data_IF_803027906287
#
_entry.id   IF_803027906287
#
_cell.length_a   1.000
_cell.length_b   1.000
_cell.length_c   1.000
_cell.angle_alpha   90.00
_cell.angle_beta   90.00
_cell.angle_gamma   90.00
#
_symmetry.space_group_name_H-M   'P 1'
#
loop_
_entity.id
_entity.type
_entity.pdbx_description
1 polymer ?
#
# COMPACT_ATOMS: atom_id res chain seq x y z
N UNK A 1 34.06 1.17 22.05
CA UNK A 1 32.91 0.77 22.45
C UNK A 1 32.04 0.54 21.44
N UNK A 2 31.91 -0.75 21.48
CA UNK A 2 31.46 -1.34 19.27
C UNK A 2 29.83 -0.90 19.49
N UNK A 3 29.81 0.03 18.65
CA UNK A 3 28.31 0.19 18.30
C UNK A 3 28.35 -0.69 17.33
N UNK A 4 26.90 -1.91 18.25
CA UNK A 4 26.67 -2.70 17.22
C UNK A 4 24.93 -2.05 16.55
N UNK A 5 25.47 -1.58 15.47
CA UNK A 5 23.67 -1.58 14.75
C UNK A 5 23.65 -2.43 14.32
N UNK A 6 22.13 -2.18 13.98
CA UNK A 6 21.08 -3.66 13.21
C UNK A 6 21.64 -4.09 11.92
N UNK A 7 21.88 -3.20 11.05
CA UNK A 7 23.03 -3.20 9.87
C UNK A 7 24.15 -4.57 10.02
N UNK A 8 24.89 -3.98 11.22
CA UNK A 8 26.46 -4.86 11.17
C UNK A 8 25.99 -6.28 12.06
N UNK A 9 24.98 -6.31 12.87
CA UNK A 9 24.35 -7.62 13.99
C UNK A 9 24.16 -8.18 12.92
N UNK A 10 23.05 -7.71 11.76
CA UNK A 10 22.57 -8.89 10.57
C UNK A 10 23.93 -9.43 10.07
N UNK A 11 24.57 -8.74 9.13
CA UNK A 11 25.53 -8.82 8.16
C UNK A 11 26.59 -9.64 8.86
N UNK A 12 26.70 -9.80 10.68
CA UNK A 12 27.91 -10.53 11.06
C UNK A 12 26.97 -12.35 11.44
N UNK A 13 25.84 -12.04 11.27
CA UNK A 13 24.85 -13.49 11.78
C UNK A 13 24.67 -13.75 9.96
N UNK A 14 24.59 -13.48 8.97
CA UNK A 14 24.74 -14.11 7.55
C UNK A 14 26.38 -14.32 7.55
N UNK A 15 26.92 -13.75 7.83
CA UNK A 15 28.60 -13.97 7.58
C UNK A 15 28.95 -15.00 8.16
N UNK A 16 28.51 -15.21 9.69
CA UNK A 16 28.68 -15.93 10.52
C UNK A 16 27.94 -17.27 11.01
N UNK A 17 27.79 -17.89 9.56
CA UNK A 17 27.34 -19.17 9.24
C UNK A 17 28.59 -20.45 9.94
N UNK A 18 27.99 -21.17 10.74
CA UNK A 18 28.55 -22.49 11.19
C UNK A 18 27.43 -23.23 11.52
N UNK A 19 28.04 -24.94 11.32
CA UNK A 19 26.87 -26.01 11.63
C UNK A 19 25.88 -26.09 12.33
N UNK A 20 26.32 -25.40 13.39
CA UNK A 20 24.85 -25.48 14.52
C UNK A 20 23.85 -24.58 13.83
N UNK A 21 24.09 -23.16 12.88
CA UNK A 21 22.98 -22.25 12.91
C UNK A 21 22.51 -23.17 11.52
N UNK A 22 22.91 -23.56 11.00
CA UNK A 22 22.63 -24.34 9.73
C UNK A 22 21.28 -25.24 10.15
N UNK A 23 21.58 -26.52 11.33
CA UNK A 23 21.01 -27.50 11.78
C UNK A 23 19.72 -26.61 12.40
N UNK A 24 20.03 -25.41 13.59
CA UNK A 24 18.34 -24.70 13.14
C UNK A 24 17.49 -24.49 12.82
N UNK A 25 18.47 -23.79 11.68
CA UNK A 25 17.54 -23.21 10.36
C UNK A 25 16.48 -24.94 9.24
N UNK A 26 17.77 -25.95 9.43
CA UNK A 26 16.80 -26.91 8.99
C UNK A 26 15.32 -27.24 9.92
N UNK A 27 15.45 -27.24 11.20
CA UNK A 27 14.72 -27.40 12.17
C UNK A 27 13.14 -26.72 12.22
N UNK A 28 13.51 -25.06 11.89
CA UNK A 28 12.90 -24.40 11.62
C UNK A 28 12.20 -24.54 10.18
N UNK A 29 13.14 -25.16 9.04
CA UNK A 29 12.29 -25.17 8.05
C UNK A 29 11.37 -26.52 7.86
N UNK A 30 11.46 -27.65 8.15
CA UNK A 30 10.75 -28.63 8.49
C UNK A 30 9.25 -28.60 9.64
N UNK A 31 9.34 -27.17 10.10
CA UNK A 31 8.18 -27.22 10.88
C UNK A 31 8.35 -27.66 12.98
N UNK A 32 9.39 -28.02 12.80
CA UNK A 32 9.44 -28.99 14.20
C UNK A 32 9.26 -27.97 14.92
N UNK A 33 8.49 -27.59 15.87
CA UNK A 33 8.65 -27.18 17.07
C UNK A 33 9.35 -27.71 18.19
N UNK A 34 10.47 -26.63 18.38
CA UNK A 34 11.83 -27.30 19.16
C UNK A 34 10.85 -26.79 21.04
N UNK A 35 9.87 -27.42 21.45
CA UNK A 35 9.83 -27.41 23.11
C UNK A 35 11.29 -26.97 23.62
N UNK A 36 11.88 -25.95 23.71
CA UNK A 36 13.10 -25.45 24.47
C UNK A 36 12.64 -25.17 25.23
N UNK A 37 13.40 -25.24 26.72
CA UNK A 37 13.53 -24.26 28.05
C UNK A 37 12.78 -22.69 27.98
N UNK A 38 12.02 -22.61 28.61
CA UNK A 38 11.86 -20.68 28.17
C UNK A 38 12.61 -20.26 28.43
N UNK A 39 13.33 -19.44 27.75
CA UNK A 39 14.01 -18.28 27.51
C UNK A 39 13.46 -16.88 28.50
N UNK A 40 13.52 -16.78 29.37
CA UNK A 40 12.93 -15.54 29.88
C UNK A 40 13.52 -14.29 29.57
N UNK A 41 13.08 -13.67 27.93
CA UNK A 41 13.60 -12.35 27.22
C UNK A 41 12.92 -11.40 28.01
N UNK A 42 13.89 -10.38 28.54
CA UNK A 42 13.28 -9.02 29.39
C UNK A 42 13.49 -8.16 28.36
N UNK A 43 12.60 -7.21 27.84
CA UNK A 43 12.65 -6.50 26.97
C UNK A 43 12.31 -4.95 27.70
N UNK A 44 12.98 -4.02 27.55
CA UNK A 44 12.47 -2.55 27.68
C UNK A 44 10.97 -2.02 27.72
N UNK A 45 10.69 -1.37 29.07
CA UNK A 45 9.46 -0.89 28.56
C UNK A 45 9.04 -0.50 27.70
N UNK A 46 9.21 0.18 26.97
CA UNK A 46 8.72 0.57 25.26
C UNK A 46 8.65 -0.59 24.91
N UNK A 47 9.90 -1.35 24.56
CA UNK A 47 9.71 -2.58 23.36
C UNK A 47 8.37 -3.37 23.91
N UNK A 48 8.20 -3.72 25.07
CA UNK A 48 7.30 -4.42 25.83
C UNK A 48 5.87 -3.69 25.50
N UNK A 49 5.70 -2.48 25.09
CA UNK A 49 4.70 -1.63 25.21
C UNK A 49 4.10 -2.10 23.33
N UNK A 50 4.82 -1.77 23.04
CA UNK A 50 5.00 -2.09 21.52
C UNK A 50 4.75 -3.39 21.13
N UNK A 51 5.53 -4.36 21.23
CA UNK A 51 5.41 -5.64 21.43
C UNK A 51 3.54 -5.65 21.56
N UNK A 52 3.30 -5.97 22.65
CA UNK A 52 2.20 -5.87 23.76
C UNK A 52 0.94 -5.09 22.71
N UNK A 53 1.13 -3.94 22.06
CA UNK A 53 0.30 -3.10 21.52
C UNK A 53 -0.19 -4.04 20.02
N UNK A 54 0.89 -4.31 19.12
CA UNK A 54 1.16 -4.90 18.09
C UNK A 54 0.06 -6.26 18.02
N UNK A 55 0.81 -7.17 19.38
CA UNK A 55 0.41 -8.23 19.28
C UNK A 55 -1.32 -8.58 19.61
N UNK A 56 -1.85 -7.42 20.33
CA UNK A 56 -3.20 -7.06 20.66
C UNK A 56 -4.13 -6.55 19.03
N UNK A 57 -2.97 -6.10 18.20
CA UNK A 57 -3.86 -5.60 17.26
C UNK A 57 -3.90 -6.43 16.29
N UNK A 58 -2.94 -7.80 16.05
CA UNK A 58 -2.93 -8.79 15.16
C UNK A 58 -3.66 -10.06 15.69
N UNK A 59 -4.68 -9.75 17.24
CA UNK A 59 -5.33 -10.65 17.97
C UNK A 59 -4.18 -11.96 18.25
N UNK A 60 -2.94 -11.95 18.19
CA UNK A 60 -1.93 -12.98 18.47
C UNK A 60 -1.47 -12.68 20.05
N UNK A 61 -0.79 -13.92 20.62
CA UNK A 61 0.07 -13.93 21.36
C UNK A 61 1.21 -13.01 21.56
N UNK A 62 2.36 -12.43 22.73
CA UNK A 62 3.26 -11.59 22.47
C UNK A 62 4.09 -12.89 22.31
N UNK A 63 4.27 -13.86 22.58
CA UNK A 63 5.45 -15.08 22.05
C UNK A 63 5.02 -15.12 21.02
N UNK A 64 3.98 -15.63 20.26
CA UNK A 64 4.07 -15.93 19.08
C UNK A 64 4.42 -15.09 17.96
N UNK A 65 4.02 -13.61 18.11
CA UNK A 65 4.61 -12.32 17.36
C UNK A 65 5.99 -12.53 17.44
N UNK A 66 6.98 -12.33 18.71
CA UNK A 66 8.38 -13.04 18.95
C UNK A 66 8.98 -13.98 18.11
N UNK A 67 8.54 -14.98 18.17
CA UNK A 67 8.79 -16.11 17.20
C UNK A 67 8.50 -16.03 16.25
N UNK A 68 7.44 -15.23 15.51
CA UNK A 68 7.17 -15.38 14.18
C UNK A 68 8.12 -14.40 13.73
N UNK A 69 8.60 -13.45 14.50
CA UNK A 69 9.56 -12.20 14.36
C UNK A 69 10.86 -12.35 14.05
N UNK A 70 11.30 -13.36 14.76
CA UNK A 70 12.59 -14.38 14.63
C UNK A 70 13.11 -15.37 13.89
N UNK A 71 11.40 -15.66 13.69
CA UNK A 71 12.15 -16.64 12.07
C UNK A 71 11.55 -16.10 11.02
N UNK A 72 11.32 -15.08 10.96
CA UNK A 72 11.42 -14.29 9.66
C UNK A 72 12.77 -14.00 9.57
N UNK A 73 13.69 -13.21 10.55
CA UNK A 73 14.98 -12.80 10.60
C UNK A 73 15.71 -13.96 10.28
N UNK A 74 15.73 -14.55 10.82
CA UNK A 74 16.60 -16.50 10.98
C UNK A 74 16.81 -16.87 9.39
N UNK A 75 15.36 -16.64 9.07
CA UNK A 75 15.18 -16.92 7.42
C UNK A 75 15.66 -15.92 6.14
N UNK A 76 15.68 -14.85 6.67
CA UNK A 76 16.53 -13.64 5.25
C UNK A 76 17.71 -13.60 5.64
N UNK A 77 17.96 -13.57 7.11
CA UNK A 77 20.01 -13.66 7.07
C UNK A 77 20.23 -14.96 6.86
N UNK A 78 19.89 -16.06 6.89
CA UNK A 78 20.75 -17.67 6.91
C UNK A 78 20.01 -18.23 5.74
N UNK A 79 19.03 -18.17 4.89
CA UNK A 79 17.94 -18.42 4.14
C UNK A 79 17.75 -17.19 2.57
N UNK A 80 18.94 -16.80 1.87
CA UNK A 80 18.31 -15.75 1.31
C UNK A 80 17.79 -16.04 0.08
N UNK A 81 17.62 -17.39 -0.43
CA UNK A 81 17.11 -18.05 -1.61
C UNK A 81 15.70 -18.55 -0.98
N UNK A 82 15.26 -19.09 -0.04
CA UNK A 82 14.16 -19.41 0.72
C UNK A 82 14.18 -18.08 0.77
N UNK A 83 14.05 -17.30 1.24
CA UNK A 83 13.67 -15.72 2.10
C UNK A 83 13.38 -15.30 0.26
N UNK A 84 13.92 -15.28 -0.86
CA UNK A 84 13.12 -14.89 -2.07
C UNK A 84 11.96 -15.34 -2.37
N UNK A 85 11.89 -16.63 -3.23
CA UNK A 85 10.64 -17.55 -2.53
C UNK A 85 9.66 -17.06 -2.02
N UNK A 86 9.96 -17.07 -0.46
CA UNK A 86 8.76 -17.18 0.34
C UNK A 86 8.08 -15.83 0.09
N UNK A 87 8.84 -14.54 -0.38
CA UNK A 87 8.60 -13.23 -0.13
C UNK A 87 7.38 -13.12 -1.11
N UNK A 88 7.21 -14.05 -2.54
CA UNK A 88 6.45 -13.96 -3.04
C UNK A 88 5.12 -14.43 -2.67
N UNK A 89 5.29 -15.55 -2.33
CA UNK A 89 3.58 -15.94 -1.38
C UNK A 89 3.45 -15.18 -0.23
N UNK A 90 3.96 -14.35 0.15
CA UNK A 90 3.73 -13.43 1.16
C UNK A 90 2.95 -12.29 0.82
N UNK A 91 4.04 -11.86 0.03
CA UNK A 91 3.39 -10.80 -0.67
C UNK A 91 1.95 -10.75 -1.59
N UNK A 92 1.75 -12.07 -2.36
CA UNK A 92 0.63 -12.58 -2.44
C UNK A 92 -0.24 -12.20 -1.84
N UNK A 93 -0.31 -12.92 -0.43
CA UNK A 93 -1.42 -13.17 0.82
C UNK A 93 -1.48 -12.31 1.30
N UNK A 94 -0.87 -10.76 1.33
CA UNK A 94 -0.56 -9.22 1.78
C UNK A 94 -1.49 -8.84 0.79
N UNK A 95 -1.36 -8.39 -0.31
CA UNK A 95 -2.40 -7.52 -1.32
C UNK A 95 -3.79 -8.65 -1.09
N UNK A 96 -4.20 -9.95 -1.26
CA UNK A 96 -5.38 -10.40 -1.41
C UNK A 96 -6.30 -9.96 0.17
N UNK A 97 -5.26 -9.65 1.44
CA UNK A 97 -5.53 -9.18 2.80
C UNK A 97 -6.17 -7.40 2.71
N UNK A 98 -5.03 -6.95 1.70
CA UNK A 98 -5.08 -5.76 1.47
C UNK A 98 -6.45 -5.27 0.66
N UNK A 99 -6.87 -6.26 -0.45
CA UNK A 99 -8.31 -6.02 -0.83
C UNK A 99 -9.44 -6.50 0.25
N UNK A 100 -9.15 -7.32 1.23
CA UNK A 100 -9.85 -7.89 2.20
C UNK A 100 -10.81 -9.31 1.63
N UNK A 101 -10.15 -9.79 0.75
CA UNK A 101 -10.26 -11.14 0.08
C UNK A 101 -10.84 -12.23 1.23
N UNK A 102 -11.80 -13.19 1.07
CA UNK A 102 -11.52 -14.02 1.75
C UNK A 102 -10.67 -15.25 0.64
N UNK A 103 -10.72 -16.68 1.44
CA UNK A 103 -9.66 -17.34 0.79
C UNK A 103 -10.52 -18.46 -0.66
N UNK A 104 -12.25 -18.22 -0.14
CA UNK A 104 -12.67 -18.49 -1.53
C UNK A 104 -13.02 -17.27 -2.38
N UNK A 105 -12.97 -16.33 -1.96
CA UNK A 105 -12.99 -15.09 -2.63
C UNK A 105 -11.60 -14.99 -3.29
N UNK A 106 -10.85 -14.86 -3.62
CA UNK A 106 -9.32 -15.39 -3.78
C UNK A 106 -9.65 -16.62 -4.72
N UNK A 107 -9.60 -17.68 -4.63
CA UNK A 107 -10.04 -18.81 -5.67
C UNK A 107 -11.01 -18.55 -6.32
N UNK A 108 -12.03 -17.90 -6.04
CA UNK A 108 -13.02 -17.50 -7.45
C UNK A 108 -12.60 -16.69 -8.68
N UNK A 109 -11.83 -15.57 -7.69
CA UNK A 109 -11.19 -14.99 -8.43
C UNK A 109 -10.16 -14.99 -9.31
N UNK A 110 -9.21 -16.34 -9.04
CA UNK A 110 -8.12 -17.15 -9.90
C UNK A 110 -8.50 -18.37 -10.81
N UNK A 111 -10.00 -18.86 -10.37
CA UNK A 111 -10.12 -19.95 -11.05
C UNK A 111 -9.82 -19.95 -12.59
N UNK A 112 -10.07 -18.80 -13.16
CA UNK A 112 -9.70 -18.88 -14.67
C UNK A 112 -8.04 -18.97 -14.87
N UNK A 113 -7.36 -18.80 -13.93
CA UNK A 113 -5.75 -19.26 -13.87
C UNK A 113 -5.43 -20.50 -13.23
N UNK A 114 -6.54 -21.45 -13.08
CA UNK A 114 -6.38 -22.65 -12.85
C UNK A 114 -5.72 -22.93 -11.09
N UNK A 115 -5.77 -21.57 -10.44
CA UNK A 115 -6.10 -21.58 -8.77
C UNK A 115 -6.93 -21.84 -8.43
N UNK A 116 -7.17 -22.81 -7.81
CA UNK A 116 -8.23 -23.52 -6.91
C UNK A 116 -7.61 -23.19 -5.40
N UNK A 117 -9.19 -23.66 -4.56
CA UNK A 117 -9.15 -23.62 -3.34
C UNK A 117 -7.89 -24.76 -2.86
N UNK A 118 -7.82 -25.50 -3.31
CA UNK A 118 -7.01 -26.81 -3.23
C UNK A 118 -5.61 -26.46 -3.12
N UNK A 119 -5.29 -25.86 -4.52
CA UNK A 119 -3.94 -24.86 -4.68
C UNK A 119 -3.51 -24.49 -3.50
N UNK A 120 -4.64 -23.41 -3.39
CA UNK A 120 -4.40 -22.46 -2.23
C UNK A 120 -3.94 -22.94 -0.40
N UNK A 121 -4.37 -23.93 -0.17
CA UNK A 121 -4.15 -24.92 1.05
C UNK A 121 -2.78 -25.35 1.08
N UNK A 122 -1.92 -25.21 0.12
CA UNK A 122 -0.47 -25.39 0.15
C UNK A 122 -0.06 -24.18 -0.41
N UNK A 123 1.25 -24.04 0.16
CA UNK A 123 2.16 -22.76 -0.02
C UNK A 123 3.23 -23.45 -1.20
N UNK A 124 3.71 -24.69 -1.23
CA UNK A 124 4.26 -24.85 -2.76
C UNK A 124 3.67 -25.18 -3.90
N UNK A 125 2.41 -25.36 -3.67
CA UNK A 125 1.28 -25.64 -4.77
C UNK A 125 1.18 -24.14 -5.11
N UNK A 126 1.12 -23.36 -4.60
CA UNK A 126 0.35 -22.08 -4.64
C UNK A 126 1.74 -20.93 -5.75
N UNK A 127 3.01 -21.34 -4.82
CA UNK A 127 3.87 -21.21 -5.60
C UNK A 127 4.31 -21.59 -7.28
N UNK A 128 4.26 -22.94 -7.10
CA UNK A 128 4.29 -23.29 -8.05
C UNK A 128 2.79 -22.87 -9.81
N UNK A 129 2.01 -22.40 -9.29
CA UNK A 129 1.14 -21.47 -9.97
C UNK A 129 1.42 -19.78 -10.33
N UNK A 130 2.05 -19.14 -9.40
CA UNK A 130 2.76 -17.99 -8.98
C UNK A 130 3.84 -17.66 -10.39
N UNK A 131 3.45 -18.14 -11.71
CA UNK A 131 4.46 -17.87 -12.75
C UNK A 131 4.43 -16.97 -13.32
N UNK A 132 5.74 -15.82 -13.93
CA UNK A 132 5.81 -14.76 -14.31
C UNK A 132 4.43 -14.17 -14.68
N UNK A 133 3.84 -14.73 -15.78
CA UNK A 133 2.21 -14.30 -16.96
C UNK A 133 1.33 -14.27 -15.61
N UNK A 134 1.18 -15.52 -14.38
CA UNK A 134 0.14 -14.86 -13.27
C UNK A 134 0.01 -13.80 -12.65
N UNK A 135 1.44 -13.58 -12.36
CA UNK A 135 2.01 -12.50 -11.38
C UNK A 135 1.56 -11.37 -12.37
N UNK A 136 2.19 -11.33 -13.21
CA UNK A 136 1.37 -9.73 -14.12
C UNK A 136 -0.11 -9.06 -14.38
N UNK A 137 -0.88 -10.82 -14.40
CA UNK A 137 -2.22 -10.77 -14.28
C UNK A 137 -2.58 -10.15 -12.94
N UNK A 138 -2.62 -10.38 -11.73
CA UNK A 138 -2.84 -10.29 -10.34
C UNK A 138 -1.89 -9.02 -10.36
N UNK A 139 -1.07 -8.32 -10.69
CA UNK A 139 -0.79 -7.17 -10.54
C UNK A 139 -1.39 -6.04 -11.67
N UNK A 140 -2.05 -6.33 -12.86
CA UNK A 140 -2.62 -5.94 -13.29
C UNK A 140 -3.91 -5.03 -13.03
N UNK A 141 -5.21 -6.87 -12.56
CA UNK A 141 -5.82 -6.59 -11.82
C UNK A 141 -6.28 -5.90 -10.65
N UNK A 142 -5.18 -5.91 -9.91
CA UNK A 142 -5.14 -5.12 -8.39
C UNK A 142 -4.70 -3.76 -8.09
N UNK A 143 -3.66 -3.40 -9.34
CA UNK A 143 -3.32 -2.02 -9.48
C UNK A 143 -1.81 -2.22 -8.85
N UNK A 144 -1.07 -3.09 -8.63
CA UNK A 144 0.34 -3.18 -8.21
C UNK A 144 1.07 -3.47 -8.68
N UNK A 145 2.62 -3.33 -8.69
CA UNK A 145 4.00 -3.54 -9.36
C UNK A 145 3.66 -4.52 -9.72
N UNK A 146 4.20 -5.84 -10.65
CA UNK A 146 4.39 -6.64 -11.02
C UNK A 146 5.86 -6.96 -10.46
N UNK A 147 6.98 -6.33 -10.40
CA UNK A 147 8.31 -6.42 -9.69
C UNK A 147 8.36 -6.38 -8.09
N UNK A 148 7.10 -5.27 -7.79
CA UNK A 148 6.64 -6.11 -6.05
C UNK A 148 6.58 -7.25 -6.24
N UNK A 149 5.17 -7.78 -6.34
CA UNK A 149 4.95 -9.38 -6.61
C UNK A 149 5.44 -10.40 -6.72
N UNK A 150 6.44 -10.18 -7.76
CA UNK A 150 7.78 -11.40 -7.90
C UNK A 150 8.54 -10.90 -7.34
N UNK A 151 8.90 -10.46 -5.93
CA UNK A 151 9.85 -10.09 -5.45
C UNK A 151 11.06 -8.93 -5.42
N UNK A 152 11.33 -8.43 -7.09
CA UNK A 152 12.38 -7.80 -7.52
C UNK A 152 12.01 -6.29 -6.77
N UNK A 153 10.92 -6.07 -6.62
CA UNK A 153 11.15 -4.34 -6.34
C UNK A 153 10.98 -4.40 -4.79
N UNK A 154 10.73 -3.48 -3.64
CA UNK A 154 10.16 -3.12 -2.57
C UNK A 154 8.92 -2.24 -2.72
N UNK A 155 8.83 -1.59 -3.66
CA UNK A 155 7.95 -0.46 -3.77
C UNK A 155 6.38 -1.45 -4.09
N UNK A 156 5.21 -1.22 -3.78
CA UNK A 156 4.26 -1.56 -4.17
C UNK A 156 3.53 -1.06 -5.73
N UNK A 157 3.87 0.09 -5.44
CA UNK A 157 3.73 0.94 -6.44
C UNK A 157 4.57 1.90 -6.85
N UNK A 158 4.46 2.64 -8.47
CA UNK A 158 5.64 3.38 -8.65
C UNK A 158 4.68 5.07 -9.14
N UNK A 159 4.76 5.66 -8.01
CA UNK A 159 4.27 7.04 -8.33
C UNK A 159 4.62 7.63 -9.30
N UNK A 160 4.16 8.36 -10.54
CA UNK A 160 4.51 8.90 -11.40
C UNK A 160 4.69 10.83 -10.63
N UNK A 161 5.60 11.10 -11.20
CA UNK A 161 6.14 12.79 -11.07
C UNK A 161 5.05 13.69 -11.85
N UNK A 162 4.06 13.98 -11.32
CA UNK A 162 3.15 14.92 -12.41
C UNK A 162 3.13 16.57 -12.33
N UNK A 163 3.42 17.12 -13.98
CA UNK A 163 3.94 18.39 -14.04
C UNK A 163 2.23 19.14 -13.98
N UNK A 164 1.38 18.68 -14.84
CA UNK A 164 -0.02 18.86 -15.40
C UNK A 164 -0.83 18.33 -14.56
N UNK A 165 -1.88 19.18 -13.90
CA UNK A 165 -3.42 18.38 -13.92
C UNK A 165 -4.13 17.49 -14.76
N UNK A 166 -3.66 18.12 -15.96
CA UNK A 166 -4.10 17.22 -17.78
C UNK A 166 -3.64 15.98 -17.15
N UNK A 167 -2.35 15.59 -16.90
CA UNK A 167 -1.99 13.91 -16.82
C UNK A 167 -2.72 13.16 -15.75
N UNK A 168 -3.98 13.95 -14.89
CA UNK A 168 -4.34 13.28 -13.75
C UNK A 168 -5.91 12.86 -14.30
N UNK A 169 -6.36 14.11 -15.22
CA UNK A 169 -7.48 14.23 -15.67
C UNK A 169 -7.76 12.77 -17.13
N UNK A 170 -6.43 12.57 -17.70
CA UNK A 170 -6.37 11.60 -18.40
C UNK A 170 -6.60 10.42 -17.74
N UNK A 171 -5.82 9.91 -16.49
CA UNK A 171 -6.48 8.92 -15.53
C UNK A 171 -7.86 8.77 -15.43
N UNK A 172 -8.84 9.94 -15.02
CA UNK A 172 -10.00 9.86 -14.66
C UNK A 172 -11.25 9.67 -15.95
N UNK A 173 -10.20 9.96 -17.37
CA UNK A 173 -11.36 9.91 -18.83
C UNK A 173 -11.20 8.38 -19.20
N UNK A 174 -9.88 7.63 -18.56
CA UNK A 174 -9.61 6.56 -19.23
C UNK A 174 -10.92 5.32 -19.90
N UNK A 175 -10.91 5.35 -21.20
CA UNK A 175 -11.99 4.97 -21.79
C UNK A 175 -11.86 3.67 -21.95
N UNK A 176 -13.06 3.08 -21.40
CA UNK A 176 -13.32 1.41 -22.24
C UNK A 176 -13.25 0.87 -20.86
N UNK A 177 -12.52 1.45 -19.52
CA UNK A 177 -12.46 0.70 -18.23
C UNK A 177 -13.60 1.15 -17.75
N UNK A 178 -14.09 -0.02 -17.14
CA UNK A 178 -15.53 -0.34 -16.29
C UNK A 178 -15.52 0.35 -14.67
N UNK A 179 -16.07 1.54 -14.59
CA UNK A 179 -16.26 1.38 -12.91
C UNK A 179 -16.36 3.40 -12.93
N UNK A 180 -16.92 4.01 -12.36
CA UNK A 180 -16.83 5.30 -12.04
C UNK A 180 -15.70 5.64 -11.03
N UNK A 181 -14.53 6.30 -11.86
CA UNK A 181 -13.18 6.76 -11.11
C UNK A 181 -13.31 7.13 -9.81
N UNK A 182 -12.13 7.24 -8.61
CA UNK A 182 -12.99 8.11 -7.55
C UNK A 182 -11.56 8.23 -7.19
N UNK A 183 -11.28 9.72 -6.81
CA UNK A 183 -9.76 10.33 -6.74
C UNK A 183 -9.60 10.62 -5.03
N UNK A 184 -8.41 10.64 -4.45
CA UNK A 184 -7.79 10.76 -2.95
C UNK A 184 -6.45 11.67 -3.76
N UNK A 185 -7.15 12.70 -3.31
CA UNK A 185 -5.85 13.58 -3.02
C UNK A 185 -5.42 13.89 -1.67
N UNK A 186 -4.04 13.82 -1.08
CA UNK A 186 -3.31 13.64 0.22
C UNK A 186 -2.16 14.76 -0.08
N UNK A 187 -2.23 15.25 1.22
CA UNK A 187 -1.30 16.67 1.56
C UNK A 187 -0.72 15.99 2.97
N UNK A 188 0.70 16.03 3.37
CA UNK A 188 0.84 16.10 4.67
C UNK A 188 0.47 17.31 5.58
N UNK A 189 0.10 16.65 6.87
CA UNK A 189 -0.22 17.79 7.64
C UNK A 189 1.08 18.69 8.44
N UNK A 190 1.01 19.40 7.74
CA UNK A 190 1.98 20.94 8.43
C UNK A 190 2.06 20.88 9.86
N UNK A 191 1.21 20.56 10.71
CA UNK A 191 1.37 20.48 12.37
C UNK A 191 2.68 19.85 12.98
N UNK A 192 3.31 19.16 11.94
CA UNK A 192 4.81 18.14 12.26
C UNK A 192 5.45 18.81 11.18
N UNK A 193 6.32 19.52 11.28
CA UNK A 193 6.97 20.05 9.68
C UNK A 193 8.26 18.86 10.09
N UNK A 194 9.16 18.75 9.53
CA UNK A 194 10.71 18.11 8.98
C UNK A 194 11.25 19.69 9.07
N UNK A 195 12.13 19.93 8.91
CA UNK A 195 13.46 20.60 8.40
C UNK A 195 13.87 20.19 7.16
N UNK A 196 14.05 21.58 6.01
CA UNK A 196 14.14 21.14 4.90
C UNK A 196 13.24 20.53 3.62
N UNK A 197 12.19 20.25 4.36
CA UNK A 197 10.98 19.82 3.22
C UNK A 197 9.97 21.00 2.42
N UNK A 198 10.48 21.28 1.88
CA UNK A 198 9.48 22.99 1.49
C UNK A 198 8.53 22.27 0.10
N UNK A 199 8.34 21.28 -0.02
CA UNK A 199 7.27 20.68 -1.21
C UNK A 199 5.88 20.19 -0.37
N UNK A 200 5.57 21.51 -0.77
CA UNK A 200 3.78 21.02 -0.56
C UNK A 200 3.04 20.32 -1.69
N UNK A 201 3.68 18.93 -2.18
CA UNK A 201 3.38 17.93 -2.77
C UNK A 201 1.72 17.77 -2.64
N UNK A 202 1.42 17.30 -3.56
CA UNK A 202 0.12 16.15 -3.47
C UNK A 202 0.13 14.86 -3.71
N UNK A 203 -0.08 13.67 -3.25
CA UNK A 203 0.06 12.42 -3.51
C UNK A 203 -1.45 12.31 -3.70
N UNK A 204 -1.68 11.82 -5.22
CA UNK A 204 -3.05 11.60 -5.92
C UNK A 204 -3.19 9.54 -6.20
N UNK A 205 -4.00 9.35 -6.19
CA UNK A 205 -4.44 8.28 -6.16
C UNK A 205 -5.74 8.32 -6.39
N UNK A 206 -5.89 7.35 -7.57
CA UNK A 206 -7.24 7.18 -8.39
C UNK A 206 -7.73 5.44 -8.63
N UNK A 207 -8.63 5.67 -7.78
CA UNK A 207 -9.55 4.17 -7.32
C UNK A 207 -11.00 4.02 -8.83
N UNK A 208 -10.77 2.95 -8.91
CA UNK A 208 -11.94 2.02 -9.82
C UNK A 208 -12.58 0.97 -8.94
N UNK A 209 -13.67 0.76 -9.39
CA UNK A 209 -14.64 -0.33 -8.59
C UNK A 209 -14.53 -1.40 -10.01
N UNK A 210 -13.47 -2.36 -9.84
CA UNK A 210 -13.59 -3.67 -10.99
C UNK A 210 -13.97 -4.62 -10.39
N UNK A 211 -14.52 -5.43 -12.13
CA UNK A 211 -15.14 -6.54 -11.62
C UNK A 211 -14.29 -7.16 -12.26
N UNK A 212 -13.86 -8.92 -11.47
CA UNK A 212 -12.94 -9.43 -11.85
C UNK A 212 -13.52 -10.99 -11.57
N UNK A 213 -13.71 -11.63 -12.92
CA UNK A 213 -14.08 -12.96 -12.19
C UNK A 213 -15.20 -13.45 -11.33
N UNK A 214 -16.12 -11.95 -11.46
CA UNK A 214 -17.32 -12.31 -10.29
C UNK A 214 -17.05 -11.30 -9.00
N UNK A 215 -15.40 -10.83 -8.95
CA UNK A 215 -15.12 -10.12 -7.90
C UNK A 215 -15.35 -8.80 -8.26
N UNK A 216 -16.04 -8.47 -7.25
CA UNK A 216 -15.40 -6.64 -6.92
C UNK A 216 -14.43 -6.60 -6.46
N UNK A 217 -13.03 -5.34 -7.03
CA UNK A 217 -12.42 -5.07 -6.01
C UNK A 217 -12.14 -3.36 -6.44
N UNK A 218 -11.80 -2.46 -5.21
CA UNK A 218 -11.28 -1.38 -5.51
C UNK A 218 -10.26 -1.55 -5.95
N UNK A 219 -9.85 -1.27 -6.87
CA UNK A 219 -8.30 -1.02 -7.30
C UNK A 219 -7.62 0.31 -7.88
N UNK A 220 -6.19 0.75 -7.23
CA UNK A 220 -5.69 1.56 -7.32
C UNK A 220 -5.32 1.77 -8.85
N UNK A 221 -5.59 2.72 -10.09
CA UNK A 221 -5.70 2.74 -11.11
C UNK A 221 -4.25 3.42 -11.61
N UNK A 222 -4.45 4.36 -10.47
CA UNK A 222 -3.01 5.52 -10.89
C UNK A 222 -2.37 6.25 -9.25
N UNK A 223 -1.19 6.22 -9.53
CA UNK A 223 -0.49 7.00 -7.99
C UNK A 223 0.25 8.05 -8.85
N UNK A 224 0.39 9.21 -8.37
CA UNK A 224 1.06 10.23 -8.56
C UNK A 224 1.35 11.05 -7.47
N UNK A 225 2.03 12.20 -7.90
CA UNK A 225 3.23 12.85 -7.08
C UNK A 225 3.15 14.44 -8.12
N UNK A 226 1.92 15.18 -7.11
CA UNK A 226 1.96 17.03 -7.93
C UNK A 226 2.80 17.37 -7.59
N UNK A 227 3.81 18.13 -7.54
CA UNK A 227 4.80 19.03 -7.01
C UNK A 227 4.07 20.67 -7.11
N UNK A 228 5.02 21.09 -6.31
CA UNK A 228 4.52 22.49 -6.56
C UNK A 228 2.87 23.24 -6.62
N UNK A 229 2.02 22.34 -5.82
CA UNK A 229 0.59 22.82 -5.77
C UNK A 229 0.42 23.81 -4.33
N UNK A 230 1.19 24.67 -4.23
CA UNK A 230 1.44 25.70 -3.24
C UNK A 230 0.24 26.86 -3.36
N UNK A 231 0.21 27.60 -2.42
CA UNK A 231 -1.20 28.40 -1.88
C UNK A 231 -1.74 29.16 -2.82
N UNK A 232 -1.09 29.45 -4.25
CA UNK A 232 -1.70 30.49 -4.92
C UNK A 232 -1.51 29.63 -6.83
N UNK A 233 -1.96 28.47 -6.57
CA UNK A 233 -1.99 27.40 -7.48
C UNK A 233 -3.61 27.35 -8.20
N UNK A 234 -3.36 28.45 -8.98
CA UNK A 234 -4.95 28.57 -9.74
C UNK A 234 -5.33 27.31 -10.85
N UNK A 235 -4.23 26.14 -10.86
CA UNK A 235 -4.26 25.33 -11.21
C UNK A 235 -4.79 23.99 -10.44
N UNK A 236 -4.90 24.40 -9.51
CA UNK A 236 -4.72 23.36 -8.62
C UNK A 236 -6.88 23.48 -8.44
N UNK A 237 -6.85 24.99 -8.23
CA UNK A 237 -8.17 24.95 -7.82
C UNK A 237 -9.40 24.77 -9.28
N UNK A 238 -8.70 25.51 -10.56
CA UNK A 238 -9.16 24.59 -11.55
C UNK A 238 -9.60 23.50 -11.65
N UNK A 239 -8.51 22.56 -11.26
CA UNK A 239 -8.76 21.27 -11.68
C UNK A 239 -10.23 20.34 -10.42
N UNK A 240 -9.52 20.77 -8.99
CA UNK A 240 -10.81 20.73 -7.73
C UNK A 240 -11.83 20.98 -8.76
N UNK A 241 -12.29 22.35 -9.27
CA UNK A 241 -13.67 22.47 -10.04
C UNK A 241 -13.90 21.64 -10.98
N UNK A 242 -13.01 21.04 -11.84
CA UNK A 242 -13.33 20.22 -12.86
C UNK A 242 -13.70 18.86 -12.20
N UNK A 243 -12.91 18.52 -10.87
CA UNK A 243 -13.31 17.29 -10.45
C UNK A 243 -14.80 17.38 -9.93
N UNK A 244 -15.47 18.68 -9.22
CA UNK A 244 -16.42 18.34 -8.27
C UNK A 244 -17.76 18.39 -9.80
N UNK A 245 -17.62 19.06 -10.84
CA UNK A 245 -18.25 19.40 -11.95
C UNK A 245 -18.66 17.86 -12.58
N UNK A 246 -17.37 17.13 -12.56
CA UNK A 246 -17.49 15.67 -13.32
C UNK A 246 -18.28 14.89 -11.88
N UNK A 247 -18.17 14.83 -10.93
CA UNK A 247 -19.05 14.43 -9.89
C UNK A 247 -20.54 14.72 -9.69
N UNK A 248 -21.10 15.84 -10.22
CA UNK A 248 -22.02 16.72 -10.48
C UNK A 248 -22.89 15.99 -11.67
N UNK A 249 -22.47 16.02 -12.24
CA UNK A 249 -22.42 14.79 -13.97
C UNK A 249 -22.27 13.41 -13.56
N UNK A 250 -22.19 12.81 -12.38
CA UNK A 250 -21.91 11.54 -12.00
C UNK A 250 -20.87 10.37 -12.71
N UNK A 251 -19.77 11.53 -13.93
CA UNK A 251 -18.70 10.89 -13.80
C UNK A 251 -17.50 10.23 -13.46
N UNK A 252 -17.73 11.44 -11.95
CA UNK A 252 -16.70 10.91 -10.90
C UNK A 252 -17.42 10.44 -9.26
N UNK A 253 -16.96 9.67 -8.78
CA UNK A 253 -17.04 9.42 -7.55
C UNK A 253 -16.76 10.38 -6.51
N UNK A 254 -16.51 9.34 -5.58
CA UNK A 254 -15.80 10.21 -4.53
C UNK A 254 -14.55 11.53 -4.59
N UNK A 255 -14.40 12.54 -4.71
CA UNK A 255 -13.53 13.45 -4.40
C UNK A 255 -13.07 13.71 -2.86
N UNK A 256 -12.23 13.13 -2.69
CA UNK A 256 -11.40 13.23 -1.16
C UNK A 256 -10.22 14.35 -0.76
N UNK A 257 -10.03 15.01 -0.60
CA UNK A 257 -8.74 15.89 0.03
C UNK A 257 -8.58 15.50 1.38
N UNK A 258 -7.21 14.90 1.81
CA UNK A 258 -6.87 14.57 3.40
C UNK A 258 -5.18 15.46 3.92
N UNK A 259 -5.22 15.49 4.78
CA UNK A 259 -4.48 16.17 5.64
C UNK A 259 -3.92 14.72 6.33
N UNK A 260 -2.76 14.04 6.02
CA UNK A 260 -2.35 13.20 6.47
C UNK A 260 -0.86 12.86 7.20
N UNK A 261 -0.56 12.45 8.42
CA UNK A 261 0.91 12.57 9.42
C UNK A 261 2.05 12.21 8.24
N UNK A 262 3.27 12.47 8.40
CA UNK A 262 4.13 12.55 7.90
C UNK A 262 4.68 10.82 7.14
N UNK A 263 4.25 10.51 8.28
CA UNK A 263 4.83 8.52 8.50
C UNK A 263 4.07 7.86 7.26
N UNK A 264 2.68 8.25 6.96
CA UNK A 264 1.73 7.72 6.36
C UNK A 264 1.82 8.72 4.87
N UNK A 265 2.06 9.91 4.38
CA UNK A 265 2.65 10.67 3.38
C UNK A 265 3.57 10.29 2.79
N UNK A 266 4.77 10.08 3.50
CA UNK A 266 6.09 8.92 2.99
C UNK A 266 5.82 7.69 2.54
N UNK A 267 4.96 6.97 3.15
CA UNK A 267 4.78 5.44 2.58
C UNK A 267 4.00 5.56 1.22
N UNK A 268 2.85 6.15 0.73
CA UNK A 268 2.29 6.86 -0.40
C UNK A 268 3.19 7.39 -1.50
N UNK A 269 4.16 8.70 -0.93
CA UNK A 269 4.72 9.40 -1.90
C UNK A 269 6.09 8.60 -2.68
N UNK A 270 6.41 7.55 -1.82
CA UNK A 270 6.98 6.50 -2.06
C UNK A 270 7.01 5.17 -2.83
N UNK A 271 6.00 5.18 -2.53
CA UNK A 271 4.93 3.67 -3.35
C UNK A 271 5.08 3.02 -2.54
N UNK A 272 5.62 2.57 -1.12
CA UNK A 272 6.59 1.80 -0.18
C UNK A 272 5.06 1.01 0.44
N UNK A 273 3.57 1.36 0.57
CA UNK A 273 2.61 0.59 0.65
C UNK A 273 1.74 0.64 -0.20
N UNK A 274 0.62 -0.54 -0.16
CA UNK A 274 -0.50 -0.63 -1.10
C UNK A 274 -0.99 0.57 -0.84
N UNK A 275 -1.34 1.31 -1.37
CA UNK A 275 -2.35 2.85 -1.38
C UNK A 275 -3.53 2.13 -0.73
N UNK A 276 -4.33 1.09 -1.06
CA UNK A 276 -5.31 0.94 -0.31
C UNK A 276 -5.16 0.23 1.16
N UNK A 277 -4.12 -0.14 1.47
CA UNK A 277 -4.11 -0.47 2.81
C UNK A 277 -3.85 1.60 3.57
N UNK A 278 -2.87 2.24 2.95
CA UNK A 278 -3.07 3.30 3.46
C UNK A 278 -4.15 4.01 4.07
N UNK A 279 -5.13 4.13 2.80
CA UNK A 279 -5.98 4.82 2.66
C UNK A 279 -7.40 4.14 4.08
N UNK A 280 -6.88 3.11 4.11
CA UNK A 280 -8.00 2.15 5.14
C UNK A 280 -7.60 2.09 6.45
N UNK A 281 -6.23 2.43 6.78
CA UNK A 281 -5.64 3.01 7.79
C UNK A 281 -5.85 4.43 8.55
N UNK A 282 -5.98 5.27 7.50
CA UNK A 282 -6.67 6.56 7.17
C UNK A 282 -7.66 6.86 7.67
N UNK A 283 -9.01 5.70 7.38
CA UNK A 283 -10.31 6.17 6.97
C UNK A 283 -10.88 4.95 8.88
N UNK A 284 -9.91 4.68 9.17
CA UNK A 284 -9.89 4.06 10.55
C UNK A 284 -9.56 5.00 11.67
N UNK A 285 -8.59 5.92 11.49
CA UNK A 285 -7.70 6.97 12.10
C UNK A 285 -8.82 7.95 12.41
N UNK A 286 -9.38 8.38 11.42
CA UNK A 286 -10.35 9.30 10.98
C UNK A 286 -11.98 9.37 12.10
N UNK A 287 -12.34 8.39 11.57
CA UNK A 287 -13.28 7.73 12.40
C UNK A 287 -12.99 8.10 13.94
N UNK A 288 -11.70 8.02 14.41
CA UNK A 288 -11.49 7.88 15.84
C UNK A 288 -11.21 9.78 16.46
N UNK A 289 -10.96 10.88 15.27
CA UNK A 289 -10.38 12.02 15.52
C UNK A 289 -11.35 13.29 14.40
N UNK A 290 -12.61 13.51 14.96
CA UNK A 290 -13.09 14.32 14.19
C UNK A 290 -12.11 15.91 14.20
N UNK A 291 -12.19 16.14 12.82
CA UNK A 291 -12.21 17.81 12.19
C UNK A 291 -11.54 18.04 11.79
N UNK A 292 -9.85 17.42 12.21
CA UNK A 292 -8.63 18.83 11.52
C UNK A 292 -7.93 17.46 10.28
N UNK A 293 -8.53 16.64 9.32
CA UNK A 293 -7.91 15.99 8.53
C UNK A 293 -8.14 15.90 7.16
N UNK A 294 -8.82 17.13 6.77
CA UNK A 294 -9.34 17.43 5.30
C UNK A 294 -8.35 18.95 5.32
N UNK A 295 -8.16 19.00 3.85
CA UNK A 295 -7.78 20.40 3.56
C UNK A 295 -8.04 21.49 4.00
N UNK A 296 -7.62 23.12 4.09
CA UNK A 296 -8.02 23.92 5.17
C UNK A 296 -9.59 24.99 4.32
N UNK A 297 -10.32 25.23 4.54
CA UNK A 297 -11.54 25.99 3.78
C UNK A 297 -11.10 26.78 2.51
N UNK A 298 -9.92 27.48 2.61
CA UNK A 298 -9.67 28.15 1.47
C UNK A 298 -8.87 27.65 0.50
N UNK A 299 -8.75 25.82 0.54
CA UNK A 299 -7.74 25.44 -0.03
C UNK A 299 -8.95 24.47 -0.97
N UNK A 300 -10.20 24.54 -0.87
CA UNK A 300 -11.42 23.92 -1.34
C UNK A 300 -12.31 24.97 -1.96
N UNK A 301 -12.35 25.94 -2.42
CA UNK A 301 -12.49 27.22 -3.27
C UNK A 301 -12.90 26.24 -4.53
N UNK A 302 -12.35 25.65 -5.45
CA UNK A 302 -12.73 24.33 -6.70
C UNK A 302 -14.02 23.78 -6.49
N UNK A 303 -13.56 22.72 -5.01
CA UNK A 303 -15.31 22.34 -4.87
C UNK A 303 -16.21 23.07 -4.29
N UNK A 304 -16.25 24.34 -3.32
CA UNK A 304 -17.04 24.83 -2.85
C UNK A 304 -17.73 25.41 -3.90
N UNK A 305 -17.32 26.33 -4.48
CA UNK A 305 -17.90 26.89 -5.89
C UNK A 305 -17.38 26.60 -7.34
N UNK A 306 -17.26 25.40 -7.84
CA UNK A 306 -17.03 25.06 -9.37
C UNK A 306 -16.63 26.02 -10.33
N UNK A 307 -18.11 26.89 -10.35
CA UNK A 307 -18.60 27.83 -11.23
C UNK A 307 -17.44 28.90 -11.31
N UNK A 308 -17.23 29.47 -10.35
CA UNK A 308 -16.49 30.13 -10.53
C UNK A 308 -15.11 30.25 -10.54
N UNK A 309 -14.52 28.59 -10.56
CA UNK A 309 -13.14 28.24 -10.80
C UNK A 309 -12.71 27.46 -11.83
N UNK A 310 -13.51 27.03 -12.61
CA UNK A 310 -13.54 26.03 -13.52
C UNK A 310 -13.37 26.69 -14.46
N UNK A 311 -12.39 25.89 -16.16
CA UNK A 311 -11.80 27.21 -16.73
C UNK A 311 -12.41 26.89 -18.04
N UNK A 312 -12.61 27.85 -19.27
CA UNK A 312 -13.36 27.03 -20.44
C UNK A 312 -12.15 25.78 -20.87
N UNK A 313 -11.13 25.82 -20.94
CA UNK A 313 -10.04 24.77 -21.25
C UNK A 313 -10.69 23.61 -20.74
N UNK A 314 -10.77 24.13 -19.12
CA UNK A 314 -11.30 22.35 -18.52
C UNK A 314 -12.99 21.40 -18.86
N UNK A 315 -13.96 22.71 -19.27
CA UNK A 315 -14.94 22.67 -19.49
C UNK A 315 -14.91 21.92 -20.88
N UNK A 316 -13.95 22.58 -22.17
CA UNK A 316 -13.79 21.64 -23.45
C UNK A 316 -13.46 20.39 -22.99
N UNK A 317 -12.50 19.84 -21.91
CA UNK A 317 -11.71 19.00 -21.75
C UNK A 317 -12.79 17.65 -21.18
N UNK A 318 -13.75 18.46 -20.40
CA UNK A 318 -14.93 17.57 -20.22
C UNK A 318 -15.68 17.08 -20.74
N UNK A 319 -16.53 18.09 -21.71
CA UNK A 319 -17.31 17.61 -23.74
C UNK A 319 -16.41 16.83 -24.11
N UNK A 320 -14.97 16.62 -24.57
CA UNK A 320 -14.51 16.16 -25.56
C UNK A 320 -14.02 14.57 -24.45
N UNK A 321 -14.31 14.38 -23.49
CA UNK A 321 -13.27 12.90 -22.72
C UNK A 321 -14.66 12.59 -22.00
N UNK A 322 -15.69 12.84 -21.64
CA UNK A 322 -16.62 12.37 -20.59
C UNK A 322 -18.23 12.88 -20.94
#
# INVERSE_FOLDING_TARGET
>A
MNRHNLTTLISRMALGQNEEMQQLVRQVADGNKTAGAPVAIRFRPAVRTFITEVSRNLGISAAELVNTLMEGVMTETLMPERAAVTRIYDRFWQLMDAHRLSVHSVATMLAELNIRLSVLESRERTLDHLTAPVIRQIAAWTGVSSAWLDGTDDRHVRPVVISDWREVATHLSSEGEPGIPEIRLVRRDRKFPQPGTDADDIAVSIFRLKQINGIWLRVNVFSGLMHNAGEENKGTDAFLAFCETLRREAWLGEVSTRLVPEYLYTRLKDGREIPLSVFDALDKHFENRYFDSVWQDDELRGIKNPEAYITPEWKSYAEKFF
#
